data_IF_504065994203
#
_entry.id   IF_504065994203
#
_cell.length_a   1.000
_cell.length_b   1.000
_cell.length_c   1.000
_cell.angle_alpha   90.00
_cell.angle_beta   90.00
_cell.angle_gamma   90.00
#
_symmetry.space_group_name_H-M   'P 1'
#
loop_
_entity.id
_entity.type
_entity.pdbx_description
1 polymer ?
#
# COMPACT_ATOMS: atom_id res chain seq x y z
N UNK A 1 1.12 0.70 4.91
CA UNK A 1 0.57 0.82 3.92
C UNK A 1 -0.34 -0.39 3.17
N UNK A 2 -1.95 -0.37 3.66
CA UNK A 2 -2.13 -1.30 1.81
C UNK A 2 -1.91 -1.58 0.66
N UNK A 3 -1.51 -2.67 0.20
CA UNK A 3 -1.29 -3.19 -0.89
C UNK A 3 -1.44 -4.28 -1.26
N UNK A 4 -1.96 -4.95 -2.52
CA UNK A 4 -2.11 -6.37 -2.92
C UNK A 4 -2.21 -6.22 -4.50
N UNK A 5 -2.32 -7.06 -4.81
CA UNK A 5 -2.37 -7.73 -6.63
C UNK A 5 -3.38 -7.06 -7.42
N UNK A 6 -3.58 -6.84 -8.30
CA UNK A 6 -4.47 -6.57 -9.29
C UNK A 6 -4.96 -8.02 -9.48
N UNK A 7 -6.32 -7.78 -9.50
CA UNK A 7 -6.99 -8.94 -10.46
C UNK A 7 -7.09 -9.18 -11.70
N UNK A 8 -7.32 -10.11 -12.51
CA UNK A 8 -7.56 -9.97 -14.03
C UNK A 8 -9.48 -9.76 -13.86
N UNK A 9 -9.01 -8.46 -15.06
CA UNK A 9 -10.03 -8.08 -15.29
C UNK A 9 -10.17 -6.37 -14.54
N UNK A 10 -9.63 -6.37 -14.09
CA UNK A 10 -9.65 -5.17 -12.61
C UNK A 10 -8.47 -4.29 -12.75
N UNK A 11 -9.29 -3.02 -12.76
CA UNK A 11 -8.41 -1.80 -13.08
C UNK A 11 -7.27 -1.33 -12.12
N UNK A 12 -6.24 -0.70 -11.79
CA UNK A 12 -5.30 -0.47 -10.96
C UNK A 12 -5.97 0.33 -9.60
N UNK A 13 -6.83 1.39 -10.53
CA UNK A 13 -7.72 1.92 -9.18
C UNK A 13 -8.50 1.02 -8.26
N UNK A 14 -9.33 0.29 -9.51
CA UNK A 14 -10.21 -0.71 -8.50
C UNK A 14 -9.58 -1.57 -7.65
N UNK A 15 -8.52 -1.99 -7.53
CA UNK A 15 -7.60 -3.25 -6.98
C UNK A 15 -7.43 -2.39 -6.01
N UNK A 16 -6.77 -0.79 -6.04
CA UNK A 16 -5.99 -0.10 -4.75
C UNK A 16 -7.69 -0.17 -4.06
N UNK A 17 -8.47 0.36 -4.41
CA UNK A 17 -9.73 0.74 -3.15
C UNK A 17 -10.37 -0.50 -2.71
N UNK A 18 -10.17 -1.85 -3.31
CA UNK A 18 -10.93 -3.41 -3.26
C UNK A 18 -9.53 -3.63 -2.14
N UNK A 19 -8.48 -3.36 -2.15
CA UNK A 19 -7.02 -3.87 -1.37
C UNK A 19 -6.98 -3.06 0.38
N UNK A 20 -7.41 -1.43 -0.16
CA UNK A 20 -7.82 -0.92 1.20
C UNK A 20 -9.00 -1.45 1.88
N UNK A 21 -10.01 -1.43 1.36
CA UNK A 21 -11.56 -2.17 2.25
C UNK A 21 -11.25 -3.76 2.89
N UNK A 22 -10.53 -4.40 2.03
CA UNK A 22 -10.01 -5.65 2.68
C UNK A 22 -8.68 -5.53 3.58
N UNK A 23 -7.92 -4.86 3.54
CA UNK A 23 -7.00 -4.59 4.79
C UNK A 23 -7.45 -3.98 6.12
N UNK A 24 -7.89 -2.64 5.84
CA UNK A 24 -8.78 -1.91 6.68
C UNK A 24 -10.08 -1.25 7.11
N UNK A 25 -10.80 -1.98 6.01
CA UNK A 25 -12.02 -1.67 6.46
C UNK A 25 -12.39 -0.20 5.71
N UNK A 26 -11.87 0.38 5.30
CA UNK A 26 -12.14 1.68 4.51
C UNK A 26 -12.84 1.53 3.11
N UNK A 27 -13.86 2.54 3.26
CA UNK A 27 -14.92 2.53 2.11
C UNK A 27 -14.91 4.13 2.08
N UNK A 28 -14.84 5.15 3.02
CA UNK A 28 -14.79 6.75 2.67
C UNK A 28 -13.35 7.46 2.17
N UNK A 29 -13.05 6.75 1.20
CA UNK A 29 -11.81 7.10 0.26
C UNK A 29 -11.99 7.27 -0.88
N UNK A 30 -11.06 8.53 -0.97
CA UNK A 30 -11.22 8.45 -2.50
C UNK A 30 -9.85 9.26 -3.37
N UNK A 31 -9.61 8.64 -4.64
CA UNK A 31 -8.43 8.59 -4.99
C UNK A 31 -8.28 10.09 -5.42
N UNK A 32 -7.13 10.85 -4.96
CA UNK A 32 -6.64 12.56 -5.07
C UNK A 32 -5.73 12.19 -6.59
N UNK A 33 -4.56 11.51 -6.92
CA UNK A 33 -3.70 11.27 -7.50
C UNK A 33 -3.11 9.95 -7.89
N UNK A 34 -3.09 9.60 -9.20
CA UNK A 34 -2.20 8.21 -9.41
C UNK A 34 -0.68 8.26 -9.96
N UNK A 35 0.48 7.46 -9.08
CA UNK A 35 1.19 7.64 -10.17
C UNK A 35 1.46 7.84 -11.35
N UNK A 36 2.52 8.36 -11.47
CA UNK A 36 2.54 8.63 -13.58
C UNK A 36 3.03 7.37 -14.08
N UNK A 37 3.71 6.77 -13.09
CA UNK A 37 4.49 5.27 -13.54
C UNK A 37 4.46 4.30 -12.38
N UNK A 38 4.75 3.25 -12.77
CA UNK A 38 5.07 2.08 -12.10
C UNK A 38 6.17 2.32 -11.30
N UNK A 39 5.90 1.90 -9.99
CA UNK A 39 7.66 1.68 -9.02
C UNK A 39 7.83 0.15 -8.70
N UNK A 40 9.37 0.24 -9.08
CA UNK A 40 9.67 -1.00 -9.00
C UNK A 40 11.17 -1.19 -7.50
N UNK A 41 10.45 -2.31 -6.92
CA UNK A 41 11.43 -2.75 -5.56
C UNK A 41 12.04 -4.33 -5.87
N UNK A 42 13.18 -4.74 -5.75
CA UNK A 42 14.00 -5.99 -6.05
C UNK A 42 13.86 -6.32 -4.17
N UNK A 43 13.72 -7.78 -3.87
CA UNK A 43 13.61 -8.17 -2.70
C UNK A 43 15.14 -8.41 -2.36
N UNK A 44 15.85 -8.25 -1.43
CA UNK A 44 17.26 -8.89 -1.42
C UNK A 44 17.42 -10.53 -1.72
N UNK A 45 18.75 -10.60 -1.99
CA UNK A 45 18.91 -12.01 -2.61
C UNK A 45 18.28 -13.05 -1.28
N UNK A 46 18.64 -12.97 -0.34
CA UNK A 46 18.70 -13.93 0.81
C UNK A 46 17.16 -14.41 0.83
N UNK A 47 15.90 -13.36 0.07
CA UNK A 47 14.64 -13.10 0.51
C UNK A 47 14.15 -14.45 -0.92
N UNK A 48 15.15 -14.18 -1.65
CA UNK A 48 14.74 -15.55 -2.94
C UNK A 48 14.29 -16.80 -2.87
N UNK A 49 12.70 -17.06 -2.83
CA UNK A 49 12.57 -18.26 -2.85
C UNK A 49 11.78 -17.97 -1.54
N UNK A 50 11.68 -17.00 -1.04
CA UNK A 50 10.54 -17.24 0.52
C UNK A 50 9.48 -16.06 0.79
N UNK A 51 10.01 -14.84 -0.03
CA UNK A 51 9.23 -14.01 0.09
C UNK A 51 8.14 -14.03 -1.39
N UNK A 52 7.01 -13.65 -1.61
CA UNK A 52 6.39 -13.07 -2.29
C UNK A 52 6.54 -14.77 -3.16
N UNK A 53 5.50 -15.98 -1.92
CA UNK A 53 5.51 -17.44 -2.35
C UNK A 53 6.67 -17.76 -3.11
N UNK A 54 8.51 -17.59 -3.14
CA UNK A 54 8.96 -17.82 -3.87
C UNK A 54 9.00 -17.59 -5.32
N UNK A 55 8.35 -17.26 -5.99
CA UNK A 55 8.04 -16.97 -6.95
C UNK A 55 8.97 -15.67 -7.39
N UNK A 56 9.07 -14.49 -7.21
CA UNK A 56 9.41 -12.77 -7.58
C UNK A 56 10.31 -13.08 -6.80
N UNK A 57 11.59 -12.09 -7.56
CA UNK A 57 12.45 -10.90 -7.19
C UNK A 57 12.33 -9.85 -6.65
N UNK A 58 10.76 -8.98 -6.76
CA UNK A 58 10.74 -8.01 -6.28
C UNK A 58 9.23 -7.58 -6.88
N UNK A 59 8.39 -6.52 -7.00
CA UNK A 59 7.25 -6.35 -7.33
C UNK A 59 7.11 -4.85 -7.86
N UNK A 60 6.60 -4.43 -9.36
CA UNK A 60 6.18 -3.38 -9.72
C UNK A 60 5.11 -2.84 -8.96
N UNK A 61 5.11 -2.04 -8.94
CA UNK A 61 3.67 -1.28 -7.91
C UNK A 61 3.31 -0.17 -8.93
N UNK A 62 1.53 0.28 -9.12
CA UNK A 62 1.22 1.55 -9.19
C UNK A 62 0.73 1.99 -7.74
N UNK A 63 0.86 3.32 -7.42
CA UNK A 63 0.68 3.89 -6.38
C UNK A 63 -0.44 5.20 -6.50
N UNK A 64 -1.58 5.57 -5.29
CA UNK A 64 -2.40 6.47 -5.26
C UNK A 64 -2.12 6.82 -4.34
N UNK A 65 -2.40 8.56 -4.16
CA UNK A 65 -2.98 9.50 -3.12
C UNK A 65 -4.34 9.54 -2.81
N UNK A 66 -4.58 9.36 -1.99
CA UNK A 66 -6.62 9.04 -1.55
C UNK A 66 -6.07 9.96 -0.19
N UNK A 67 -8.27 10.54 -0.26
CA UNK A 67 -8.23 11.08 0.58
C UNK A 67 -9.41 10.57 1.53
N UNK A 68 -9.37 10.10 2.81
CA UNK A 68 -9.55 9.35 3.81
C UNK A 68 -10.86 10.74 4.13
N UNK A 69 -11.85 10.67 4.15
CA UNK A 69 -13.20 11.28 4.61
C UNK A 69 -14.13 10.86 5.79
N UNK A 70 -13.80 9.04 6.02
CA UNK A 70 -14.79 9.02 6.95
C UNK A 70 -14.60 8.98 8.60
N UNK A 71 -14.83 8.14 9.10
CA UNK A 71 -14.44 8.37 10.99
C UNK A 71 -13.15 7.47 11.17
N UNK A 72 -11.94 7.47 12.17
CA UNK A 72 -11.67 6.48 12.40
C UNK A 72 -12.18 4.87 12.70
N UNK A 73 -13.55 5.39 13.08
CA UNK A 73 -14.19 4.16 13.77
C UNK A 73 -14.62 3.17 12.31
N UNK A 74 -14.44 3.93 11.59
CA UNK A 74 -14.77 3.13 10.15
C UNK A 74 -13.51 1.94 9.95
N UNK A 75 -12.11 2.29 10.31
CA UNK A 75 -11.28 1.38 10.48
C UNK A 75 -11.30 0.31 11.16
N UNK A 76 -10.92 -0.97 10.47
CA UNK A 76 -10.96 -2.48 10.97
C UNK A 76 -9.89 -3.22 10.40
N UNK A 77 -8.18 -3.28 11.31
CA UNK A 77 -7.83 -4.10 11.02
C UNK A 77 -7.68 -5.78 10.85
N UNK A 78 -8.69 -5.81 12.12
CA UNK A 78 -8.90 -7.56 12.11
C UNK A 78 -9.33 -8.38 11.22
N UNK A 79 -9.25 -9.74 11.62
CA UNK A 79 -9.24 -10.78 11.28
C UNK A 79 -10.99 -10.57 10.47
N UNK A 80 -11.04 -11.31 9.08
CA UNK A 80 -12.10 -11.26 8.36
C UNK A 80 -12.64 -12.58 8.25
N UNK A 81 -14.09 -13.01 7.93
CA UNK A 81 -14.17 -14.37 7.73
C UNK A 81 -13.42 -14.93 6.07
N UNK A 82 -13.08 -14.30 5.48
CA UNK A 82 -12.69 -14.13 3.68
C UNK A 82 -11.50 -13.75 4.11
N UNK A 83 -10.48 -13.41 5.21
CA UNK A 83 -9.22 -12.69 4.75
C UNK A 83 -8.57 -12.72 6.26
N UNK A 84 -7.47 -13.25 6.25
CA UNK A 84 -6.63 -13.10 7.13
C UNK A 84 -6.29 -11.35 7.58
N UNK A 85 -6.03 -11.10 8.69
CA UNK A 85 -5.25 -9.59 9.29
C UNK A 85 -4.05 -9.69 8.75
N UNK A 86 -3.95 -8.22 7.69
CA UNK A 86 -2.75 -8.39 7.57
C UNK A 86 -1.52 -7.62 8.42
N UNK A 87 -2.14 -6.46 9.24
CA UNK A 87 -1.60 -5.37 9.81
C UNK A 87 -2.31 -6.21 11.32
N UNK A 88 -1.63 -5.79 12.70
CA UNK A 88 -1.71 -5.88 13.93
C UNK A 88 -2.00 -4.70 14.54
N UNK A 89 -1.24 -3.49 14.16
CA UNK A 89 -1.90 -1.97 14.47
C UNK A 89 -1.99 -0.97 13.48
N UNK A 90 -2.85 -0.38 13.95
CA UNK A 90 -2.02 1.28 12.62
C UNK A 90 -2.25 2.38 13.79
N UNK A 91 -1.80 3.51 12.88
CA UNK A 91 -1.58 4.96 13.40
C UNK A 91 -1.60 5.76 12.26
N UNK A 92 -1.73 6.96 12.52
CA UNK A 92 -1.67 8.46 11.41
C UNK A 92 -0.36 8.70 11.38
N UNK A 93 0.76 9.01 10.54
CA UNK A 93 1.95 9.23 10.57
C UNK A 93 1.98 10.50 9.36
N UNK A 94 2.58 11.49 9.90
CA UNK A 94 3.80 12.37 8.85
C UNK A 94 4.43 11.73 8.00
N UNK A 95 4.16 11.94 6.62
CA UNK A 95 4.84 11.32 5.44
C UNK A 95 6.07 11.22 5.46
N UNK A 96 6.94 12.25 5.89
CA UNK A 96 8.48 12.33 6.06
C UNK A 96 9.00 11.53 6.96
N UNK A 97 7.83 10.74 7.27
CA UNK A 97 8.96 9.81 8.76
C UNK A 97 8.69 8.69 7.97
N UNK A 98 7.74 8.11 7.10
CA UNK A 98 7.68 6.96 6.47
C UNK A 98 8.87 6.14 5.44
N UNK A 99 9.68 6.82 5.43
CA UNK A 99 10.79 6.05 4.53
C UNK A 99 12.17 5.48 5.75
N UNK A 100 11.50 6.17 6.94
CA UNK A 100 12.67 5.97 8.44
C UNK A 100 11.75 4.10 8.48
N UNK A 101 10.52 4.36 9.00
CA UNK A 101 9.83 3.01 9.17
C UNK A 101 9.48 1.71 8.50
N UNK A 102 9.93 2.17 6.92
CA UNK A 102 9.59 1.13 6.17
C UNK A 102 10.93 0.13 6.33
N UNK A 103 10.68 -1.37 5.85
CA UNK A 103 12.17 -1.80 5.65
C UNK A 103 12.87 -1.81 4.76
N UNK A 104 14.35 -1.49 4.45
CA UNK A 104 15.37 -0.55 3.84
C UNK A 104 15.38 -0.91 2.19
N UNK A 105 14.98 -2.06 2.02
CA UNK A 105 14.77 -2.50 0.58
C UNK A 105 13.69 -1.46 -0.55
N UNK A 106 12.63 -1.39 0.51
CA UNK A 106 11.34 -0.42 0.37
C UNK A 106 11.57 1.08 -0.16
N UNK A 107 12.33 1.85 0.89
CA UNK A 107 12.88 3.32 1.12
C UNK A 107 12.87 4.22 -0.06
N UNK A 108 13.32 3.03 -1.57
CA UNK A 108 13.49 3.96 -2.30
C UNK A 108 11.92 4.76 -3.03
N UNK A 109 11.30 3.23 -3.43
CA UNK A 109 10.02 3.65 -3.89
C UNK A 109 9.09 4.69 -2.96
N UNK A 110 9.63 4.37 -0.93
CA UNK A 110 8.49 5.28 -0.49
C UNK A 110 8.95 6.95 -0.86
N UNK A 111 10.42 6.94 -1.06
CA UNK A 111 10.89 8.48 -1.34
C UNK A 111 10.25 9.13 -2.38
N UNK A 112 10.19 8.20 -3.55
CA UNK A 112 9.90 8.08 -4.45
C UNK A 112 8.35 8.76 -4.74
N UNK A 113 7.61 8.39 -4.31
CA UNK A 113 6.10 8.00 -3.91
C UNK A 113 5.87 9.62 -2.85
N UNK A 114 6.36 9.63 -2.09
CA UNK A 114 6.30 10.77 -0.94
C UNK A 114 6.44 12.27 -1.74
N UNK A 115 7.71 11.41 -2.95
CA UNK A 115 7.91 13.07 -3.62
C UNK A 115 6.68 13.30 -4.60
N UNK A 116 6.64 12.75 -5.11
CA UNK A 116 5.40 12.62 -5.91
C UNK A 116 4.06 13.07 -5.73
N UNK A 117 3.49 12.55 -4.65
CA UNK A 117 2.15 13.23 -3.90
C UNK A 117 2.51 13.99 -2.51
N UNK A 118 3.88 14.78 -3.26
CA UNK A 118 3.51 15.79 -1.68
C UNK A 118 2.55 16.96 -1.27
N UNK A 119 2.11 17.19 -2.71
CA UNK A 119 0.92 18.34 -2.50
C UNK A 119 -0.30 17.80 -1.62
N UNK A 120 -0.27 16.61 -1.86
CA UNK A 120 -1.33 15.95 -0.83
C UNK A 120 -1.02 15.16 0.05
N UNK A 121 -0.18 15.67 1.04
CA UNK A 121 0.65 14.57 1.94
C UNK A 121 1.06 15.44 3.07
N UNK A 122 0.92 15.12 4.69
CA UNK A 122 1.51 15.94 5.36
C UNK A 122 3.01 15.46 5.69
#
# INVERSE_FOLDING_TARGET
MPQGGIDEGESPQQAALRELEEETGVTSARILKESAGWHDYELPKDLWGTALKGKFRGQTQRWFAMEFDGSEDEIDIGEKPTQKAEFDQWKWEVSDKLPGLIIPFKRKVYKAVIDEFSEFLV
#
